data_IF_419529023597
#
_entry.id   IF_419529023597
#
_cell.length_a   1.000
_cell.length_b   1.000
_cell.length_c   1.000
_cell.angle_alpha   90.00
_cell.angle_beta   90.00
_cell.angle_gamma   90.00
#
_symmetry.space_group_name_H-M   'P 1'
#
loop_
_entity.id
_entity.type
_entity.pdbx_description
1 polymer ?
#
# COMPACT_ATOMS: atom_id res chain seq x y z
N UNK A 1 30.60 10.93 -9.51
CA UNK A 1 29.64 9.65 -9.10
C UNK A 1 28.07 10.34 -9.37
N UNK A 2 28.03 10.10 -10.81
CA UNK A 2 26.33 10.61 -11.35
C UNK A 2 25.92 10.20 -10.53
N UNK A 3 25.27 11.42 -9.80
CA UNK A 3 23.49 11.12 -9.01
C UNK A 3 22.61 11.32 -10.26
N UNK A 4 22.62 9.84 -10.68
CA UNK A 4 21.01 10.26 -11.86
C UNK A 4 20.13 10.16 -10.56
N UNK A 5 19.05 11.62 -11.18
CA UNK A 5 17.98 12.06 -10.89
C UNK A 5 16.91 11.27 -11.79
N UNK A 6 16.74 9.99 -11.15
CA UNK A 6 15.36 8.94 -11.43
C UNK A 6 14.12 10.05 -11.84
N UNK A 7 13.79 10.07 -12.80
CA UNK A 7 12.26 11.11 -12.96
C UNK A 7 11.64 10.68 -11.83
N UNK A 8 10.64 11.74 -11.03
CA UNK A 8 9.94 11.76 -10.11
C UNK A 8 8.45 10.64 -10.52
N UNK A 9 8.76 10.21 -11.64
CA UNK A 9 7.76 8.99 -11.59
C UNK A 9 8.19 7.82 -12.40
N UNK A 10 9.78 7.53 -11.77
CA UNK A 10 10.31 5.81 -11.98
C UNK A 10 9.42 4.76 -11.06
N UNK A 11 9.34 3.91 -11.89
CA UNK A 11 8.57 2.79 -10.99
C UNK A 11 9.84 2.15 -9.90
N UNK A 12 11.05 2.04 -10.06
CA UNK A 12 11.77 1.33 -9.30
C UNK A 12 11.77 2.26 -8.27
N UNK A 13 12.06 3.94 -8.14
CA UNK A 13 11.58 4.85 -6.99
C UNK A 13 10.45 4.10 -5.86
N UNK A 14 9.15 4.41 -6.61
CA UNK A 14 8.33 3.60 -5.92
C UNK A 14 8.33 2.71 -4.99
N UNK A 15 9.03 1.47 -5.75
CA UNK A 15 8.87 -0.34 -5.41
C UNK A 15 9.90 -0.05 -4.46
N UNK A 16 11.20 1.08 -4.15
CA UNK A 16 12.40 1.45 -3.30
C UNK A 16 11.44 1.79 -2.43
N UNK A 17 10.66 2.87 -2.34
CA UNK A 17 9.93 3.50 -0.99
C UNK A 17 8.87 2.41 -0.33
N UNK A 18 8.42 1.55 -1.31
CA UNK A 18 7.35 0.65 -0.48
C UNK A 18 8.74 -0.69 0.30
N UNK A 19 9.39 -0.60 -0.01
CA UNK A 19 10.88 -1.78 0.69
C UNK A 19 10.93 -1.18 1.93
N UNK A 20 11.06 0.16 1.78
CA UNK A 20 11.57 1.25 3.22
C UNK A 20 10.40 0.90 4.49
N UNK A 21 9.39 1.15 3.55
CA UNK A 21 7.94 1.48 4.22
C UNK A 21 7.95 -0.11 4.99
N UNK A 22 7.80 -1.36 4.19
CA UNK A 22 8.18 -2.30 5.10
C UNK A 22 8.82 -2.38 5.95
N UNK A 23 10.35 -2.13 5.94
CA UNK A 23 11.14 -2.21 6.84
C UNK A 23 10.67 -1.50 8.05
N UNK A 24 10.24 -0.21 8.03
CA UNK A 24 9.89 0.88 9.04
C UNK A 24 8.97 -0.11 10.04
N UNK A 25 7.67 -0.58 8.79
CA UNK A 25 6.70 -1.01 10.12
C UNK A 25 6.69 -2.44 10.41
N UNK A 26 7.87 -3.27 10.08
CA UNK A 26 8.55 -4.31 10.71
C UNK A 26 8.98 -3.88 12.15
N UNK A 27 9.93 -3.02 12.39
CA UNK A 27 10.40 -2.21 13.13
C UNK A 27 9.47 -1.57 14.11
N UNK A 28 8.37 -1.73 14.05
CA UNK A 28 7.51 -0.82 14.75
C UNK A 28 7.75 0.59 14.68
N UNK A 29 8.32 1.09 13.43
CA UNK A 29 8.27 2.58 13.23
C UNK A 29 7.27 3.35 12.01
N UNK A 30 5.64 2.79 12.77
CA UNK A 30 4.80 3.16 11.60
C UNK A 30 4.44 4.78 11.06
N UNK A 31 5.40 5.27 11.49
CA UNK A 31 5.27 6.98 11.00
C UNK A 31 6.14 7.28 10.38
N UNK A 32 7.64 5.93 10.16
CA UNK A 32 8.19 6.42 8.77
C UNK A 32 7.69 5.20 7.79
N UNK A 33 7.07 4.22 8.17
CA UNK A 33 6.41 3.73 7.17
C UNK A 33 5.40 4.04 6.52
N UNK A 34 4.30 4.75 7.54
CA UNK A 34 3.66 5.45 6.32
C UNK A 34 4.20 6.67 5.36
N UNK A 35 4.91 7.32 5.97
CA UNK A 35 5.68 8.48 4.74
C UNK A 35 6.58 7.70 3.89
N UNK A 36 6.92 6.79 3.98
CA UNK A 36 7.26 6.10 2.45
C UNK A 36 6.14 5.36 2.00
N UNK A 37 5.54 4.50 2.45
CA UNK A 37 4.34 4.14 1.81
C UNK A 37 3.93 5.23 0.69
N UNK A 38 3.43 6.51 1.63
CA UNK A 38 2.68 7.44 0.77
C UNK A 38 3.68 8.19 -0.36
N UNK A 39 4.90 8.35 -0.29
CA UNK A 39 5.99 8.83 -1.41
C UNK A 39 5.31 7.73 -2.29
N UNK A 40 5.86 6.31 -2.21
CA UNK A 40 5.67 5.04 -3.26
C UNK A 40 4.25 5.81 -3.88
N UNK A 41 2.82 5.63 -3.15
CA UNK A 41 1.79 6.41 -3.44
C UNK A 41 1.49 7.32 -4.31
N UNK A 42 2.33 8.16 -3.99
CA UNK A 42 2.50 9.80 -5.10
C UNK A 42 3.26 8.89 -6.21
N UNK A 43 4.22 8.74 -6.19
CA UNK A 43 4.57 8.39 -7.33
C UNK A 43 4.05 7.78 -8.36
N UNK A 44 3.72 6.68 -8.05
CA UNK A 44 2.28 5.62 -8.84
C UNK A 44 1.18 6.31 -8.86
N UNK A 45 0.46 7.31 -8.41
CA UNK A 45 -0.16 8.16 -8.96
C UNK A 45 -0.26 9.20 -9.92
N UNK A 46 1.27 8.96 -10.33
CA UNK A 46 1.76 10.32 -11.78
C UNK A 46 1.92 9.36 -12.69
N UNK A 47 2.74 7.99 -12.29
CA UNK A 47 3.03 7.40 -13.31
C UNK A 47 1.90 6.26 -13.87
N UNK A 48 1.08 5.59 -12.98
CA UNK A 48 0.00 4.81 -13.60
C UNK A 48 -1.28 4.91 -13.78
N UNK A 49 -1.92 4.65 -14.70
CA UNK A 49 -3.46 4.37 -14.49
C UNK A 49 -3.92 4.67 -13.09
N UNK A 50 -5.17 5.10 -12.48
CA UNK A 50 -5.51 5.40 -11.29
C UNK A 50 -6.36 3.94 -10.86
N UNK A 51 -5.93 2.47 -11.58
CA UNK A 51 -6.89 1.38 -11.73
C UNK A 51 -5.60 0.38 -11.77
N UNK A 52 -4.29 0.50 -11.70
CA UNK A 52 -3.41 -0.19 -11.48
C UNK A 52 -3.03 -1.17 -10.40
N UNK A 53 -2.72 -1.84 -10.57
CA UNK A 53 -2.51 -2.98 -9.40
C UNK A 53 -1.68 -2.55 -8.68
N UNK A 54 -0.82 -1.99 -9.09
CA UNK A 54 0.72 -1.63 -7.75
C UNK A 54 0.07 0.05 -6.55
N UNK A 55 -0.58 0.17 -7.38
CA UNK A 55 -1.66 1.19 -6.35
C UNK A 55 -2.24 0.85 -5.47
N UNK A 56 -3.10 -0.21 -5.38
CA UNK A 56 -3.50 -1.13 -4.08
C UNK A 56 -2.63 -1.76 -3.45
N UNK A 57 -1.47 -1.98 -4.05
CA UNK A 57 -0.04 -3.02 -3.27
C UNK A 57 -0.04 -1.72 -2.34
N UNK A 58 0.32 -0.50 -2.72
CA UNK A 58 0.73 0.91 -1.49
C UNK A 58 -0.47 0.85 -1.14
N UNK A 59 -1.67 1.41 -1.07
CA UNK A 59 -3.08 1.27 -0.51
C UNK A 59 -3.05 0.21 0.45
N UNK A 60 -2.83 -1.39 0.39
CA UNK A 60 -3.49 -2.05 1.23
C UNK A 60 -1.77 -2.13 2.62
N UNK A 61 -0.21 -1.90 1.97
CA UNK A 61 0.62 -1.46 2.92
C UNK A 61 0.52 -0.21 4.12
N UNK A 62 -0.41 1.00 3.93
CA UNK A 62 -0.65 1.96 4.44
C UNK A 62 -2.27 1.10 5.38
N UNK A 63 -3.02 0.82 4.68
CA UNK A 63 -4.03 0.19 5.77
C UNK A 63 -3.36 -1.03 6.48
N UNK A 64 -2.30 -1.78 6.31
CA UNK A 64 -1.51 -2.40 7.06
C UNK A 64 -0.66 -1.61 8.20
N UNK A 65 -0.17 -0.55 8.13
CA UNK A 65 0.54 0.42 8.85
C UNK A 65 -0.47 0.23 10.05
N UNK A 66 -1.49 1.38 9.33
CA UNK A 66 -2.54 1.78 10.79
C UNK A 66 -3.21 0.76 10.91
N UNK A 67 -3.36 -0.84 10.66
CA UNK A 67 -3.66 -1.83 11.39
C UNK A 67 -3.12 -2.18 12.73
N UNK A 68 -1.83 -2.02 12.58
CA UNK A 68 -0.55 -2.20 13.70
C UNK A 68 -0.54 -0.98 14.67
N UNK A 69 -1.22 0.03 14.20
CA UNK A 69 -0.99 1.43 15.07
C UNK A 69 -2.57 1.05 15.98
N UNK A 70 -3.63 0.13 15.43
CA UNK A 70 -4.80 -0.02 16.21
C UNK A 70 -5.69 1.12 15.84
N UNK A 71 -5.08 1.93 14.41
CA UNK A 71 -6.10 2.64 13.97
C UNK A 71 -7.41 2.03 12.91
N UNK A 72 -7.74 0.84 13.71
CA UNK A 72 -8.76 0.35 12.66
C UNK A 72 -9.72 0.79 11.44
N UNK A 73 -10.82 2.35 11.13
CA UNK A 73 -11.28 2.78 10.83
C UNK A 73 -10.38 3.12 9.48
N UNK A 74 -9.37 3.98 9.90
CA UNK A 74 -8.59 4.09 8.94
C UNK A 74 -7.68 2.75 7.85
N UNK A 75 -7.25 1.87 8.59
CA UNK A 75 -7.29 0.71 8.05
C UNK A 75 -8.05 -0.33 7.08
N UNK A 76 -9.03 -0.27 7.53
CA UNK A 76 -10.21 -0.78 7.00
C UNK A 76 -10.80 0.13 5.63
N UNK A 77 -10.23 1.69 5.59
CA UNK A 77 -10.45 2.83 4.30
C UNK A 77 -9.49 2.31 3.33
N UNK A 78 -8.77 2.24 3.81
CA UNK A 78 -7.34 1.42 3.26
C UNK A 78 -7.05 0.43 2.51
N UNK A 79 -7.94 -0.71 3.21
CA UNK A 79 -8.08 -2.15 2.50
C UNK A 79 -9.30 -1.77 1.65
N UNK A 80 -10.25 -1.19 1.91
CA UNK A 80 -11.29 -1.42 0.73
C UNK A 80 -10.74 -0.68 -0.72
N UNK A 81 -10.18 0.18 -0.40
CA UNK A 81 -9.54 0.96 -1.94
C UNK A 81 -8.62 -0.09 -2.22
N UNK A 82 -8.00 -0.65 -1.59
CA UNK A 82 -7.29 -1.76 -2.22
C UNK A 82 -8.01 -2.88 -3.21
N UNK A 83 -8.72 -3.41 -2.22
CA UNK A 83 -9.88 -4.32 -2.84
C UNK A 83 -10.29 -4.11 -4.20
N UNK A 84 -10.94 -2.54 -4.35
CA UNK A 84 -11.60 -1.72 -5.31
C UNK A 84 -10.70 -1.92 -6.69
N UNK A 85 -9.38 -1.75 -6.43
CA UNK A 85 -8.48 -1.38 -7.56
C UNK A 85 -7.97 -3.43 -8.15
N UNK A 86 -7.81 -4.16 -7.32
CA UNK A 86 -7.46 -5.19 -7.51
C UNK A 86 -8.87 -6.19 -7.74
N UNK A 87 -9.96 -5.57 -7.67
CA UNK A 87 -11.02 -6.74 -8.18
C UNK A 87 -11.15 -6.41 -9.92
N UNK A 88 -10.52 -4.93 -10.10
CA UNK A 88 -10.78 -4.75 -11.76
C UNK A 88 -9.93 -5.39 -12.32
N UNK A 89 -8.24 -5.80 -11.79
CA UNK A 89 -7.30 -6.49 -12.47
C UNK A 89 -7.21 -7.98 -12.33
N UNK A 90 -7.83 -8.69 -11.19
CA UNK A 90 -8.01 -9.96 -10.77
C UNK A 90 -9.01 -10.47 -10.95
N UNK A 91 -8.95 -12.18 -10.45
CA UNK A 91 -10.38 -13.02 -10.33
C UNK A 91 -10.32 -12.65 -9.12
N UNK A 92 -11.27 -13.42 -8.12
CA UNK A 92 -11.74 -13.28 -6.82
C UNK A 92 -10.71 -14.17 -6.22
N UNK A 93 -10.15 -15.29 -6.76
CA UNK A 93 -9.27 -16.30 -6.22
C UNK A 93 -8.09 -15.90 -6.37
N UNK A 94 -7.52 -14.58 -6.45
CA UNK A 94 -6.11 -14.22 -6.54
C UNK A 94 -5.71 -14.03 -5.41
N UNK A 95 -4.51 -14.25 -4.89
CA UNK A 95 -3.12 -14.30 -3.49
C UNK A 95 -4.06 -12.73 -3.31
N UNK A 96 -4.06 -11.68 -3.98
CA UNK A 96 -4.04 -10.53 -3.40
C UNK A 96 -5.47 -10.03 -2.52
N UNK A 97 -6.60 -10.69 -3.58
CA UNK A 97 -7.52 -10.32 -3.11
C UNK A 97 -7.89 -11.20 -2.23
N UNK A 98 -7.93 -12.29 -1.82
CA UNK A 98 -7.80 -13.10 -0.83
C UNK A 98 -7.26 -12.66 0.57
N UNK A 99 -6.23 -12.13 0.25
CA UNK A 99 -5.22 -11.41 1.53
C UNK A 99 -6.40 -10.59 2.33
N UNK A 100 -6.51 -9.42 1.09
CA UNK A 100 -6.91 -8.10 1.16
C UNK A 100 -8.71 -8.24 1.86
N UNK A 101 -9.51 -9.52 1.52
CA UNK A 101 -10.54 -9.38 2.44
C UNK A 101 -10.40 -10.21 3.95
N UNK A 102 -9.06 -11.12 3.60
CA UNK A 102 -9.06 -11.72 5.32
C UNK A 102 -8.61 -10.27 6.00
N UNK A 103 -7.74 -9.49 5.64
CA UNK A 103 -7.36 -8.29 6.52
C UNK A 103 -8.95 -7.48 6.97
N UNK A 104 -9.71 -7.43 5.94
CA UNK A 104 -10.96 -6.33 6.17
C UNK A 104 -11.90 -7.19 7.45
N UNK A 105 -12.05 -8.48 6.90
CA UNK A 105 -12.53 -9.31 7.89
C UNK A 105 -11.91 -9.28 9.33
N UNK A 106 -10.65 -9.46 9.59
CA UNK A 106 -9.75 -9.13 10.40
C UNK A 106 -10.00 -7.60 11.07
N UNK A 107 -10.43 -6.53 10.69
CA UNK A 107 -10.25 -4.96 10.92
C UNK A 107 -11.77 -5.24 11.34
N UNK A 108 -12.61 -5.60 10.24
CA UNK A 108 -14.13 -5.54 11.19
C UNK A 108 -14.49 -6.21 12.23
N UNK A 109 -13.94 -7.33 12.74
CA UNK A 109 -13.70 -7.70 14.56
C UNK A 109 -13.31 -6.91 15.35
N UNK A 110 -12.61 -5.68 15.17
CA UNK A 110 -11.42 -4.90 15.85
C UNK A 110 -12.61 -3.48 15.96
N UNK A 111 -13.61 -3.21 15.27
CA UNK A 111 -14.03 -1.79 15.27
C UNK A 111 -15.17 -2.09 16.33
#
# INVERSE_FOLDING_TARGET
>A
MRKTILPPNDPDLAKSYDNIGLVYNNMGEYSKALSSYEQSLGIQKIALPSNHPDLAASYNNIGSAYNNMGEYSKALSYYEKAQEIWQISFPSSHPHIVLVEKNIENIKKKL
#
